data_IF_939595878138
#
_entry.id   IF_939595878138
#
_cell.length_a   1.000
_cell.length_b   1.000
_cell.length_c   1.000
_cell.angle_alpha   90.00
_cell.angle_beta   90.00
_cell.angle_gamma   90.00
#
_symmetry.space_group_name_H-M   'P 1'
#
loop_
_entity.id
_entity.type
_entity.pdbx_description
1 polymer ?
#
# COMPACT_ATOMS: atom_id res chain seq x y z
N UNK A 1 12.63 2.55 -13.53
CA UNK A 1 11.87 3.21 -13.48
C UNK A 1 10.15 3.16 -14.26
N UNK A 2 9.20 2.52 -13.68
CA UNK A 2 7.72 2.39 -14.13
C UNK A 2 7.15 2.98 -13.75
N UNK A 3 5.96 3.70 -14.15
CA UNK A 3 4.70 3.74 -13.64
C UNK A 3 3.95 2.94 -14.11
N UNK A 4 3.26 2.65 -12.49
CA UNK A 4 2.24 1.60 -12.65
C UNK A 4 1.16 2.36 -12.46
N UNK A 5 0.54 1.65 -13.19
CA UNK A 5 -0.80 1.82 -13.33
C UNK A 5 -2.27 1.13 -12.81
N UNK A 6 -3.27 1.05 -11.86
CA UNK A 6 -4.06 -0.01 -11.44
C UNK A 6 -5.53 0.79 -11.27
N UNK A 7 -6.17 0.49 -12.23
CA UNK A 7 -7.52 0.93 -12.48
C UNK A 7 -8.29 -0.32 -11.84
N UNK A 8 -8.37 -0.06 -10.34
CA UNK A 8 -9.13 -0.66 -9.75
C UNK A 8 -11.18 -0.90 -9.51
N UNK A 9 -11.57 -1.70 -9.95
CA UNK A 9 -13.01 -1.78 -9.85
C UNK A 9 -13.84 -2.28 -8.20
N UNK A 10 -13.15 -3.19 -7.84
CA UNK A 10 -13.16 -3.84 -6.31
C UNK A 10 -13.10 -2.73 -5.40
N UNK A 11 -13.49 -1.62 -5.17
CA UNK A 11 -13.10 -0.32 -4.45
C UNK A 11 -12.88 -0.49 -2.90
N UNK A 12 -13.63 -1.66 -1.98
CA UNK A 12 -13.75 -2.16 -1.07
C UNK A 12 -11.93 -2.60 -0.63
N UNK A 13 -11.67 -2.88 -1.27
CA UNK A 13 -10.29 -3.87 -1.17
C UNK A 13 -9.20 -2.56 -1.01
N UNK A 14 -9.21 -1.18 -1.52
CA UNK A 14 -8.79 0.33 -1.81
C UNK A 14 -7.71 0.20 -0.45
N UNK A 15 -8.42 0.11 0.92
CA UNK A 15 -7.80 0.44 1.99
C UNK A 15 -6.32 -0.50 2.43
N UNK A 16 -7.22 -2.05 2.20
CA UNK A 16 -6.27 -2.98 2.16
C UNK A 16 -4.70 -3.05 0.75
N UNK A 17 -5.31 -2.92 -0.16
CA UNK A 17 -3.95 -2.44 -1.07
C UNK A 17 -3.47 -1.61 -0.73
N UNK A 18 -3.54 -0.20 -0.33
CA UNK A 18 -2.80 1.01 -0.23
C UNK A 18 -2.02 0.71 0.76
N UNK A 19 -2.39 0.21 2.48
CA UNK A 19 -1.76 -0.47 3.28
C UNK A 19 -1.05 -1.72 3.18
N UNK A 20 -1.13 -2.32 2.25
CA UNK A 20 0.00 -3.32 1.74
C UNK A 20 1.04 -2.99 0.93
N UNK A 21 0.58 -1.93 0.08
CA UNK A 21 1.91 -1.29 -1.08
C UNK A 21 3.05 -0.19 -0.52
N UNK A 22 1.81 -0.29 0.66
CA UNK A 22 3.16 0.96 1.66
C UNK A 22 3.62 0.01 2.35
N UNK A 23 3.77 -1.11 3.11
CA UNK A 23 4.33 -2.39 3.80
C UNK A 23 4.73 -2.59 2.36
N UNK A 24 4.87 -2.95 1.46
CA UNK A 24 5.65 -3.43 0.57
C UNK A 24 6.91 -2.21 0.15
N UNK A 25 7.24 -1.13 1.16
CA UNK A 25 7.71 -0.26 1.06
C UNK A 25 7.43 0.58 -1.07
N UNK A 26 5.98 0.21 -1.43
CA UNK A 26 5.83 0.91 -2.65
C UNK A 26 4.99 2.22 -1.97
N UNK A 27 6.01 3.37 -2.06
CA UNK A 27 5.63 4.49 -1.45
C UNK A 27 5.10 5.80 -1.88
N UNK A 28 3.94 6.52 -1.86
CA UNK A 28 3.82 7.46 -3.07
C UNK A 28 2.88 6.70 -4.07
N UNK A 29 1.84 7.07 -3.53
CA UNK A 29 0.38 7.01 -4.88
C UNK A 29 -0.31 8.08 -5.22
N UNK A 30 -0.86 8.45 -6.57
CA UNK A 30 -1.92 9.02 -6.70
C UNK A 30 -3.23 8.50 -7.34
N UNK A 31 -4.65 8.91 -6.34
CA UNK A 31 -5.63 8.18 -6.51
C UNK A 31 -6.81 8.70 -7.22
N UNK A 32 -6.91 8.75 -7.98
CA UNK A 32 -7.87 9.22 -9.55
C UNK A 32 -9.17 8.59 -9.23
N UNK A 33 -10.82 9.05 -8.82
CA UNK A 33 -11.65 9.04 -9.06
C UNK A 33 -12.12 8.44 -10.67
N UNK A 34 -12.75 7.48 -10.96
CA UNK A 34 -12.92 7.19 -12.39
C UNK A 34 -13.97 6.16 -12.94
N UNK A 35 -14.30 5.91 -13.92
CA UNK A 35 -15.61 5.60 -14.53
C UNK A 35 -15.45 4.57 -15.55
N UNK A 36 -15.82 3.10 -15.71
CA UNK A 36 -15.47 2.83 -16.63
C UNK A 36 -16.77 2.67 -17.79
N UNK A 37 -16.35 2.20 -18.82
CA UNK A 37 -17.09 2.51 -20.09
C UNK A 37 -18.18 1.89 -20.11
N UNK A 38 -18.55 0.75 -19.75
CA UNK A 38 -19.76 0.25 -19.19
C UNK A 38 -20.59 0.60 -18.37
N UNK A 39 -20.51 1.06 -17.31
CA UNK A 39 -21.05 2.10 -16.65
C UNK A 39 -21.27 3.24 -16.72
N UNK A 40 -20.39 3.81 -17.68
CA UNK A 40 -20.71 5.42 -18.15
C UNK A 40 -21.87 5.15 -19.29
N UNK A 41 -21.84 4.24 -19.64
CA UNK A 41 -22.90 3.74 -21.19
C UNK A 41 -24.71 3.27 -20.72
N UNK A 42 -24.12 2.95 -19.71
CA UNK A 42 -25.41 2.34 -18.87
C UNK A 42 -26.04 3.65 -18.08
N UNK A 43 -25.64 4.32 -17.68
CA UNK A 43 -25.84 5.90 -17.26
C UNK A 43 -26.14 6.95 -18.45
N UNK A 44 -25.74 6.77 -19.12
CA UNK A 44 -26.07 7.91 -20.64
C UNK A 44 -27.83 7.23 -21.34
N UNK A 45 -28.28 6.22 -20.46
CA UNK A 45 -29.46 5.69 -21.43
C UNK A 45 -29.40 5.63 -22.63
N UNK A 46 -28.01 4.27 -23.27
CA UNK A 46 -27.38 3.95 -24.62
C UNK A 46 -28.55 2.75 -24.51
N UNK A 47 -28.91 3.00 -25.84
CA UNK A 47 -29.59 1.43 -26.03
C UNK A 47 -29.09 0.45 -26.76
N UNK A 48 -27.64 0.58 -26.47
CA UNK A 48 -26.74 -0.34 -26.79
C UNK A 48 -26.46 -1.35 -25.86
N UNK A 49 -26.78 -1.04 -24.40
CA UNK A 49 -27.32 -2.11 -23.61
C UNK A 49 -28.14 -2.86 -23.25
N UNK A 50 -27.68 -4.39 -22.79
CA UNK A 50 -29.04 -4.76 -22.47
C UNK A 50 -29.73 -4.75 -21.46
N UNK A 51 -31.07 -4.57 -21.11
CA UNK A 51 -31.52 -4.57 -19.42
C UNK A 51 -30.96 -5.29 -18.44
N UNK A 52 -30.26 -6.49 -18.65
CA UNK A 52 -29.52 -7.18 -17.50
C UNK A 52 -28.29 -6.63 -17.57
N UNK A 53 -27.63 -6.15 -18.01
CA UNK A 53 -26.39 -5.51 -18.43
C UNK A 53 -26.40 -4.20 -17.45
N UNK A 54 -27.70 -3.34 -17.69
CA UNK A 54 -27.52 -2.50 -17.22
C UNK A 54 -28.06 -2.48 -15.15
N UNK A 55 -28.43 -3.43 -14.85
CA UNK A 55 -29.52 -3.85 -13.46
C UNK A 55 -27.76 -4.45 -12.79
N UNK A 56 -26.63 -4.43 -13.75
CA UNK A 56 -25.54 -5.04 -12.72
C UNK A 56 -24.72 -3.85 -12.60
N UNK A 57 -24.71 -2.65 -13.19
CA UNK A 57 -23.93 -1.00 -13.66
C UNK A 57 -25.25 -0.11 -12.45
N UNK A 58 -26.32 -0.45 -12.17
CA UNK A 58 -27.24 0.88 -11.52
C UNK A 58 -26.88 0.95 -10.26
N UNK A 59 -25.46 0.57 -9.65
CA UNK A 59 -25.70 0.77 -8.38
C UNK A 59 -24.78 2.36 -8.23
N UNK A 60 -25.26 3.38 -6.99
CA UNK A 60 -24.88 4.73 -7.09
C UNK A 60 -23.55 5.30 -6.62
N UNK A 61 -23.27 3.98 -6.43
CA UNK A 61 -21.70 4.61 -5.43
C UNK A 61 -20.79 3.68 -6.08
N UNK A 62 -20.56 2.96 -7.54
CA UNK A 62 -19.34 1.91 -7.42
C UNK A 62 -18.06 2.66 -8.43
N UNK A 63 -17.29 3.86 -8.75
CA UNK A 63 -16.65 4.97 -9.18
C UNK A 63 -15.35 3.93 -9.06
N UNK A 64 -14.76 3.77 -10.10
CA UNK A 64 -13.73 3.06 -10.46
C UNK A 64 -12.55 3.90 -9.80
N UNK A 65 -11.36 3.44 -9.15
CA UNK A 65 -10.24 3.93 -8.24
C UNK A 65 -8.67 3.95 -9.60
N UNK A 66 -8.40 4.84 -10.06
CA UNK A 66 -7.24 4.89 -10.88
C UNK A 66 -6.39 5.63 -9.77
N UNK A 67 -5.28 4.47 -9.95
CA UNK A 67 -4.07 4.43 -8.80
C UNK A 67 -3.24 4.83 -9.62
N UNK A 68 -2.30 5.62 -9.42
CA UNK A 68 -0.65 5.90 -10.35
C UNK A 68 0.16 6.03 -9.13
N UNK A 69 1.26 5.23 -8.89
CA UNK A 69 2.64 4.99 -8.74
C UNK A 69 3.62 4.83 -9.11
N UNK A 70 4.16 5.63 -9.14
CA UNK A 70 6.24 5.52 -9.36
C UNK A 70 6.94 3.85 -8.87
N UNK A 71 6.73 3.55 -9.41
CA UNK A 71 7.65 2.31 -8.80
C UNK A 71 9.09 2.36 -9.59
N UNK A 72 9.94 1.42 -8.50
CA UNK A 72 11.13 0.79 -9.31
C UNK A 72 10.81 -0.59 -9.82
N UNK A 73 12.00 -1.01 -10.54
CA UNK A 73 11.74 -2.35 -12.06
C UNK A 73 11.71 -3.09 -10.79
N UNK A 74 12.21 -3.30 -9.79
CA UNK A 74 12.38 -4.85 -9.25
C UNK A 74 10.86 -4.73 -8.23
N UNK A 75 10.60 -3.73 -8.23
CA UNK A 75 9.35 -3.47 -7.18
C UNK A 75 7.83 -4.09 -8.23
N UNK A 76 8.18 -4.44 -8.84
CA UNK A 76 6.96 -4.87 -10.19
C UNK A 76 6.77 -6.23 -9.56
N UNK A 77 6.70 -7.25 -9.17
CA UNK A 77 6.56 -8.11 -8.86
C UNK A 77 6.42 -8.58 -7.23
N UNK A 78 6.67 -7.60 -6.47
CA UNK A 78 5.97 -7.18 -5.40
C UNK A 78 4.82 -6.70 -4.95
N UNK A 79 4.67 -5.77 -6.18
CA UNK A 79 3.12 -4.88 -6.33
C UNK A 79 2.33 -6.02 -6.99
N UNK A 80 2.72 -6.70 -7.65
CA UNK A 80 1.54 -7.56 -8.12
C UNK A 80 1.48 -8.73 -7.08
N UNK A 81 2.18 -9.21 -6.33
CA UNK A 81 1.97 -10.25 -5.25
C UNK A 81 0.94 -9.32 -4.36
N UNK A 82 1.21 -8.40 -3.71
CA UNK A 82 0.26 -7.20 -2.94
C UNK A 82 -1.09 -7.21 -3.30
N UNK A 83 -1.15 -6.75 -4.51
CA UNK A 83 -2.59 -6.49 -5.40
C UNK A 83 -3.16 -7.96 -5.92
N UNK A 84 -2.06 -9.12 -5.57
CA UNK A 84 -2.95 -10.56 -5.59
C UNK A 84 -3.80 -10.86 -4.44
N UNK A 85 -3.10 -10.62 -3.10
CA UNK A 85 -3.10 -11.17 -1.85
C UNK A 85 -4.32 -9.71 -1.34
N UNK A 86 -4.59 -9.14 -1.90
CA UNK A 86 -5.78 -7.59 -1.63
C UNK A 86 -7.41 -7.61 -2.73
N UNK A 87 -6.65 -7.58 -3.97
CA UNK A 87 -7.76 -7.52 -4.71
C UNK A 87 -8.14 -8.79 -5.24
N UNK A 88 -7.35 -9.66 -5.42
CA UNK A 88 -7.10 -11.11 -6.09
C UNK A 88 -6.73 -11.60 -7.33
N UNK A 89 -7.14 -12.42 -8.14
CA UNK A 89 -7.03 -12.22 -9.15
C UNK A 89 -7.85 -11.56 -10.61
N UNK A 90 -6.87 -10.46 -11.05
CA UNK A 90 -7.46 -9.41 -12.15
C UNK A 90 -7.74 -10.01 -13.32
N UNK A 91 -7.64 -11.27 -13.55
CA UNK A 91 -8.17 -11.38 -15.18
C UNK A 91 -9.82 -11.99 -14.70
N UNK A 92 -10.41 -12.03 -13.29
CA UNK A 92 -11.58 -11.96 -13.48
C UNK A 92 -12.26 -11.06 -13.12
N UNK A 93 -13.87 -10.67 -12.94
CA UNK A 93 -14.85 -9.86 -13.68
C UNK A 93 -14.79 -9.04 -12.29
N UNK A 94 -15.04 -7.68 -12.58
CA UNK A 94 -15.03 -6.51 -11.36
C UNK A 94 -13.64 -6.29 -10.43
N UNK A 95 -13.20 -7.04 -11.17
CA UNK A 95 -11.57 -6.93 -10.30
C UNK A 95 -10.74 -5.13 -10.19
N UNK A 96 -10.17 -5.95 -11.60
CA UNK A 96 -9.28 -4.32 -12.49
C UNK A 96 -8.39 -4.79 -13.23
N UNK A 97 -7.92 -3.84 -13.48
CA UNK A 97 -6.38 -4.11 -14.57
C UNK A 97 -5.13 -3.02 -13.87
N UNK A 98 -4.37 -3.95 -13.94
CA UNK A 98 -2.40 -3.01 -13.55
C UNK A 98 -2.05 -3.23 -15.03
N UNK A 99 -1.01 -2.59 -15.59
CA UNK A 99 -0.15 -2.00 -16.20
C UNK A 99 1.12 -1.13 -15.79
N UNK A 100 1.99 -1.29 -16.79
CA UNK A 100 2.93 -0.35 -16.89
C UNK A 100 3.91 0.73 -17.70
N UNK A 101 4.35 1.56 -17.36
CA UNK A 101 4.55 2.20 -18.37
C UNK A 101 6.24 2.85 -18.65
N UNK A 102 7.23 1.95 -19.27
CA UNK A 102 8.78 2.78 -18.38
C UNK A 102 8.31 4.53 -18.60
N UNK A 103 9.29 4.41 -17.53
CA UNK A 103 9.58 6.15 -17.23
C UNK A 103 11.12 6.48 -17.91
N UNK A 104 11.17 7.29 -18.80
CA UNK A 104 12.97 7.82 -18.94
C UNK A 104 13.25 8.98 -18.06
N UNK A 105 12.49 9.70 -17.46
CA UNK A 105 12.81 10.44 -16.31
C UNK A 105 11.64 10.78 -14.64
N UNK A 106 12.04 11.04 -13.73
CA UNK A 106 11.02 11.14 -12.78
C UNK A 106 12.48 11.81 -11.61
N UNK A 107 11.35 13.24 -11.24
CA UNK A 107 11.71 14.15 -10.66
C UNK A 107 10.77 14.58 -8.86
N UNK A 108 11.18 14.78 -7.97
CA UNK A 108 9.97 14.75 -7.00
C UNK A 108 9.98 13.78 -6.02
N UNK A 109 10.48 12.52 -6.70
CA UNK A 109 10.63 11.29 -5.38
C UNK A 109 10.90 11.23 -3.77
N UNK A 110 10.44 11.35 -3.24
CA UNK A 110 11.17 10.98 -1.76
C UNK A 110 11.87 10.02 -1.90
N UNK A 111 13.49 10.03 -1.32
CA UNK A 111 14.15 9.18 -1.36
C UNK A 111 13.84 7.82 0.36
N UNK A 112 14.22 6.67 -0.14
CA UNK A 112 13.76 5.83 0.94
C UNK A 112 14.61 5.88 1.93
N UNK A 113 13.57 6.72 3.11
CA UNK A 113 14.27 6.43 4.47
C UNK A 113 14.52 4.78 4.79
N UNK A 114 15.37 3.78 4.66
CA UNK A 114 15.51 2.57 5.43
C UNK A 114 15.05 2.57 6.80
N UNK A 115 14.43 1.84 6.80
CA UNK A 115 13.71 1.45 8.61
C UNK A 115 15.21 1.24 9.31
N UNK A 116 15.73 1.76 9.76
CA UNK A 116 16.79 1.93 11.57
C UNK A 116 16.34 0.59 11.68
N UNK A 117 16.98 -0.53 11.37
CA UNK A 117 16.75 -2.06 12.46
C UNK A 117 17.05 -1.40 14.10
N UNK A 118 15.75 -1.61 14.47
CA UNK A 118 15.38 -1.76 16.42
C UNK A 118 16.69 -1.87 16.76
N UNK A 119 17.75 -1.12 17.11
CA UNK A 119 18.62 -1.53 17.75
C UNK A 119 18.46 -2.36 19.43
N UNK A 120 18.59 -3.65 19.35
CA UNK A 120 18.62 -4.75 20.32
C UNK A 120 18.51 -4.07 21.52
N UNK A 121 17.63 -4.01 22.69
CA UNK A 121 17.61 -3.52 24.15
C UNK A 121 18.86 -3.54 24.59
N UNK A 122 19.29 -2.42 25.49
CA UNK A 122 20.03 -2.36 26.26
C UNK A 122 19.72 -4.08 27.38
N UNK A 123 21.05 -3.90 27.42
CA UNK A 123 21.06 -5.08 28.69
C UNK A 123 21.16 -4.75 30.01
N UNK A 124 20.12 -5.39 30.40
CA UNK A 124 20.28 -5.18 32.10
C UNK A 124 21.41 -5.63 32.53
N UNK A 125 21.79 -4.32 33.00
CA UNK A 125 23.03 -4.62 34.25
C UNK A 125 22.86 -5.22 35.77
N UNK A 126 22.58 -6.48 35.43
CA UNK A 126 22.13 -7.43 36.49
C UNK A 126 23.26 -7.69 37.40
N UNK A 127 24.34 -6.51 38.02
CA UNK A 127 25.28 -7.12 39.11
C UNK A 127 25.85 -5.98 40.14
N UNK A 128 25.45 -5.85 41.33
CA UNK A 128 26.32 -5.45 42.30
C UNK A 128 25.13 -5.22 43.69
N UNK A 129 24.91 -6.23 44.22
CA UNK A 129 24.27 -6.52 45.53
C UNK A 129 25.76 -7.57 46.52
N UNK A 130 25.83 -6.50 47.62
CA UNK A 130 26.70 -6.84 48.86
C UNK A 130 28.12 -7.59 48.95
N UNK A 131 29.06 -6.43 48.68
CA UNK A 131 30.07 -6.92 50.25
C UNK A 131 30.38 -5.41 50.80
N UNK A 132 29.40 -4.50 51.99
CA UNK A 132 29.82 -3.83 52.87
C UNK A 132 30.77 -4.61 53.94
N UNK A 133 31.47 -4.84 53.73
CA UNK A 133 32.43 -5.23 55.50
C UNK A 133 33.06 -4.11 55.77
N UNK A 134 32.81 -4.27 56.66
CA UNK A 134 33.00 -3.24 58.47
C UNK A 134 34.50 -2.64 58.66
N UNK A 135 34.41 -1.44 58.83
CA UNK A 135 35.44 -0.09 59.24
C UNK A 135 34.80 0.59 60.19
N UNK A 136 34.33 0.25 61.09
CA UNK A 136 34.68 1.09 62.51
C UNK A 136 35.96 1.76 62.65
N UNK A 137 35.76 3.55 62.16
CA UNK A 137 36.29 4.14 62.60
C UNK A 137 36.35 5.55 63.76
N UNK A 138 36.90 5.60 64.28
CA UNK A 138 37.22 5.94 66.11
C UNK A 138 37.26 7.54 65.80
N UNK A 139 36.26 8.16 66.83
CA UNK A 139 36.05 9.68 66.96
C UNK A 139 36.69 10.38 68.15
N UNK A 140 37.84 10.48 68.06
CA UNK A 140 38.39 11.29 69.06
C UNK A 140 38.79 12.62 68.92
N UNK A 141 38.56 13.40 69.78
CA UNK A 141 38.27 14.86 70.18
C UNK A 141 37.60 15.19 69.28
#
# INVERSE_FOLDING_TARGET
MKLMVLILNKTDALEYLLEGLSAAGIGGATIIPSSGMAMTLSKMNSSFLSSSIRSMFSGEEDDNKTIISVIENDQLDLARRVVYNTVGDLSQPNTGIMFTIPLDFVEGRRKRRTPVPERAGKEENKDKKSTGEAKKGKKDR
#
